data_IF_615822538867
#
_entry.id   IF_615822538867
#
_cell.length_a   1.000
_cell.length_b   1.000
_cell.length_c   1.000
_cell.angle_alpha   90.00
_cell.angle_beta   90.00
_cell.angle_gamma   90.00
#
_symmetry.space_group_name_H-M   'P 1'
#
loop_
_entity.id
_entity.type
_entity.pdbx_description
1 polymer ?
#
# COMPACT_ATOMS: atom_id res chain seq x y z
N UNK A 1 -12.20 4.63 -20.56
CA UNK A 1 -11.94 4.75 -19.16
C UNK A 1 -13.41 4.09 -18.77
N UNK A 2 -13.16 3.50 -17.44
CA UNK A 2 -14.45 2.88 -17.08
C UNK A 2 -15.04 3.72 -15.56
N UNK A 3 -16.22 4.43 -15.62
CA UNK A 3 -17.21 4.69 -14.72
C UNK A 3 -16.65 4.17 -13.43
N UNK A 4 -16.62 4.75 -12.19
CA UNK A 4 -16.28 4.84 -10.84
C UNK A 4 -16.82 4.03 -10.27
N UNK A 5 -18.15 4.07 -10.31
CA UNK A 5 -19.59 3.53 -9.80
C UNK A 5 -19.46 2.03 -10.25
N UNK A 6 -18.59 1.59 -11.45
CA UNK A 6 -18.57 0.72 -12.17
C UNK A 6 -17.00 -0.16 -11.16
N UNK A 7 -15.66 0.73 -10.96
CA UNK A 7 -14.76 -0.22 -10.31
C UNK A 7 -15.21 -0.69 -9.30
N UNK A 8 -16.14 0.83 -8.56
CA UNK A 8 -16.31 -0.14 -6.95
C UNK A 8 -16.82 -1.55 -7.00
N UNK A 9 -17.99 -1.31 -7.89
CA UNK A 9 -18.82 -2.70 -8.14
C UNK A 9 -18.45 -3.72 -8.50
N UNK A 10 -17.31 -4.03 -9.46
CA UNK A 10 -16.35 -4.70 -9.72
C UNK A 10 -15.53 -5.28 -8.35
N UNK A 11 -15.20 -4.30 -7.51
CA UNK A 11 -13.91 -4.53 -6.46
C UNK A 11 -15.11 -5.38 -5.19
N UNK A 12 -16.14 -4.89 -4.97
CA UNK A 12 -17.26 -5.30 -4.16
C UNK A 12 -17.38 -6.68 -4.65
N UNK A 13 -17.78 -6.91 -6.01
CA UNK A 13 -17.76 -8.95 -6.39
C UNK A 13 -16.96 -9.59 -6.35
N UNK A 14 -16.00 -9.04 -6.42
CA UNK A 14 -14.29 -9.98 -6.37
C UNK A 14 -14.27 -10.53 -4.93
N UNK A 15 -14.60 -8.94 -4.04
CA UNK A 15 -14.13 -9.29 -2.46
C UNK A 15 -12.94 -9.90 -1.86
N UNK A 16 -12.09 -9.23 -2.70
CA UNK A 16 -10.47 -9.46 -2.31
C UNK A 16 -10.18 -8.48 -1.44
N UNK A 17 -9.08 -8.22 -0.95
CA UNK A 17 -8.29 -7.44 -0.30
C UNK A 17 -8.74 -6.19 -1.14
N UNK A 18 -8.00 -6.12 -2.18
CA UNK A 18 -8.37 -5.01 -2.71
C UNK A 18 -8.19 -5.63 -4.37
N UNK A 19 -8.36 -4.83 -5.44
CA UNK A 19 -8.81 -5.17 -6.63
C UNK A 19 -8.24 -4.14 -7.50
N UNK A 20 -7.07 -3.77 -8.02
CA UNK A 20 -6.15 -3.14 -8.82
C UNK A 20 -6.82 -2.62 -10.34
N UNK A 21 -6.72 -1.61 -10.94
CA UNK A 21 -7.07 -1.27 -11.99
C UNK A 21 -6.27 -0.32 -13.17
N UNK A 22 -5.35 -0.86 -13.86
CA UNK A 22 -4.32 -0.92 -14.92
C UNK A 22 -5.04 0.00 -15.94
N UNK A 23 -4.83 1.02 -15.80
CA UNK A 23 -5.12 2.26 -16.59
C UNK A 23 -4.29 2.68 -18.12
N UNK A 24 -5.02 2.64 -19.66
CA UNK A 24 -4.15 3.76 -20.25
C UNK A 24 -4.09 5.17 -20.16
N UNK A 25 -2.81 5.68 -19.95
CA UNK A 25 -3.17 7.15 -19.90
C UNK A 25 -3.41 8.30 -21.20
N UNK A 26 -2.65 7.16 -22.01
CA UNK A 26 -2.88 8.50 -23.87
C UNK A 26 -3.81 7.30 -24.69
N UNK A 27 -4.47 7.45 -25.71
CA UNK A 27 -5.27 6.66 -26.82
C UNK A 27 -4.09 6.03 -27.32
N UNK A 28 -2.98 6.45 -27.60
CA UNK A 28 -1.79 5.77 -28.22
C UNK A 28 -0.96 4.82 -27.28
N UNK A 29 -1.57 4.84 -26.03
CA UNK A 29 -0.65 3.61 -24.91
C UNK A 29 -1.16 2.01 -25.42
N UNK A 30 -0.14 1.41 -25.39
CA UNK A 30 -0.30 -0.54 -25.26
C UNK A 30 0.15 -0.74 -23.97
N UNK A 31 0.12 -1.71 -23.79
CA UNK A 31 0.14 -2.47 -22.68
C UNK A 31 1.58 -3.39 -22.59
N UNK A 32 2.10 -3.56 -23.39
CA UNK A 32 3.36 -4.05 -24.16
C UNK A 32 4.23 -2.96 -24.67
N UNK A 33 4.50 -1.98 -25.14
CA UNK A 33 5.13 -0.65 -25.06
C UNK A 33 5.18 0.16 -24.33
N UNK A 34 4.27 0.84 -23.27
CA UNK A 34 4.56 2.03 -22.71
C UNK A 34 4.97 1.89 -21.86
N UNK A 35 5.58 2.95 -20.98
CA UNK A 35 6.08 2.21 -19.66
C UNK A 35 5.22 3.45 -18.66
N UNK A 36 4.53 4.10 -18.84
CA UNK A 36 3.37 4.78 -17.97
C UNK A 36 1.98 4.60 -18.42
N UNK A 37 1.53 4.37 -16.89
CA UNK A 37 0.42 3.71 -16.73
C UNK A 37 -0.54 4.69 -15.37
N UNK A 38 -1.71 5.09 -15.52
CA UNK A 38 -2.85 5.16 -14.30
C UNK A 38 -2.99 3.65 -13.58
N UNK A 39 -2.68 4.08 -12.65
CA UNK A 39 -3.11 2.49 -11.11
C UNK A 39 -4.44 3.00 -9.85
N UNK A 40 -4.96 2.47 -9.96
CA UNK A 40 -6.15 2.31 -8.92
C UNK A 40 -6.63 1.37 -8.03
N UNK A 41 -6.51 1.08 -6.68
CA UNK A 41 -6.99 0.16 -6.29
C UNK A 41 -8.22 0.78 -5.27
N UNK A 42 -9.24 -0.59 -5.44
CA UNK A 42 -10.64 -0.77 -4.37
C UNK A 42 -10.44 -1.90 -3.82
N UNK A 43 -10.67 -1.24 -2.18
CA UNK A 43 -11.22 -2.75 -1.85
C UNK A 43 -12.92 -2.80 -2.34
N UNK A 44 -13.17 -3.69 -1.20
CA UNK A 44 -15.07 -3.86 -1.40
C UNK A 44 -15.49 -2.93 -1.17
N UNK A 45 -15.20 -1.78 -0.78
CA UNK A 45 -15.87 -0.83 0.47
C UNK A 45 -15.94 0.76 0.18
N UNK A 46 -14.36 0.91 -0.70
CA UNK A 46 -13.76 2.15 -0.94
C UNK A 46 -12.76 1.75 -1.78
N UNK A 47 -12.31 3.16 -2.29
CA UNK A 47 -10.78 3.43 -3.12
C UNK A 47 -9.49 3.39 -2.30
N UNK A 48 -8.84 2.72 -1.94
CA UNK A 48 -7.80 3.39 -1.39
C UNK A 48 -6.50 4.01 -2.05
N UNK A 49 -5.59 4.94 -1.63
CA UNK A 49 -4.64 6.02 -2.45
C UNK A 49 -3.49 5.16 -2.47
N UNK A 50 -2.57 4.11 -2.01
CA UNK A 50 -1.76 3.51 -2.05
C UNK A 50 -2.13 1.98 -1.92
N UNK A 51 -1.56 0.95 -2.47
CA UNK A 51 -1.51 -0.52 -1.77
C UNK A 51 -0.11 -1.27 -2.58
N UNK A 52 0.83 -1.44 -1.56
CA UNK A 52 2.02 -2.07 -2.37
C UNK A 52 2.31 -3.39 -2.96
N UNK A 53 1.16 -4.43 -2.20
CA UNK A 53 1.18 -5.79 -2.93
C UNK A 53 0.40 -5.71 -3.77
N UNK A 54 -0.95 -5.02 -4.13
CA UNK A 54 -1.34 -4.53 -5.50
C UNK A 54 -0.49 -3.95 -6.21
N UNK A 55 0.10 -3.00 -6.45
CA UNK A 55 0.89 -2.48 -7.43
C UNK A 55 1.75 -3.40 -7.75
N UNK A 56 2.88 -4.31 -7.03
CA UNK A 56 3.59 -5.33 -7.20
C UNK A 56 2.87 -6.75 -8.09
N UNK A 57 1.57 -6.67 -7.82
CA UNK A 57 0.95 -7.89 -8.73
C UNK A 57 0.66 -7.41 -9.84
N UNK A 58 0.51 -6.16 -10.10
CA UNK A 58 0.18 -5.49 -11.49
C UNK A 58 1.12 -5.21 -12.12
N UNK A 59 2.08 -5.23 -11.77
CA UNK A 59 3.70 -4.97 -12.46
C UNK A 59 4.09 -6.07 -12.57
N UNK A 60 4.05 -6.99 -11.94
CA UNK A 60 3.88 -8.62 -12.65
C UNK A 60 3.42 -9.17 -13.81
N UNK A 61 1.87 -8.36 -13.50
CA UNK A 61 0.98 -8.70 -14.93
C UNK A 61 1.43 -8.32 -16.11
N UNK A 62 1.74 -6.99 -16.10
CA UNK A 62 2.49 -6.35 -17.37
C UNK A 62 3.79 -6.57 -17.79
N UNK A 63 4.73 -6.82 -16.76
CA UNK A 63 5.77 -7.69 -17.29
C UNK A 63 5.73 -9.05 -17.54
N UNK A 64 4.71 -10.15 -16.82
CA UNK A 64 5.09 -11.54 -17.04
C UNK A 64 3.94 -11.69 -18.21
N UNK A 65 2.57 -11.63 -17.59
CA UNK A 65 1.55 -11.48 -18.95
C UNK A 65 1.25 -10.98 -20.60
N UNK A 66 1.53 -9.74 -19.79
CA UNK A 66 1.19 -8.58 -21.42
C UNK A 66 2.77 -8.74 -21.97
N UNK A 67 3.71 -9.09 -21.31
CA UNK A 67 5.09 -9.37 -21.99
C UNK A 67 5.96 -7.70 -22.32
N UNK A 68 5.34 -6.97 -21.31
CA UNK A 68 6.30 -5.41 -21.71
C UNK A 68 7.88 -5.67 -21.52
N UNK A 69 8.11 -4.97 -22.16
CA UNK A 69 9.44 -5.03 -22.77
C UNK A 69 10.20 -3.68 -21.73
N UNK A 70 9.73 -2.97 -21.32
CA UNK A 70 10.39 -1.49 -20.74
C UNK A 70 11.39 -1.96 -19.31
N UNK A 71 11.98 -1.85 -18.95
CA UNK A 71 13.05 -1.72 -17.64
C UNK A 71 12.44 -1.62 -16.57
N UNK A 72 11.54 -0.06 -16.59
CA UNK A 72 11.12 -0.03 -15.48
C UNK A 72 9.74 0.82 -15.78
N UNK A 73 8.55 0.40 -15.14
CA UNK A 73 7.06 0.76 -14.84
C UNK A 73 6.36 2.24 -14.25
N UNK A 74 6.19 2.87 -14.50
CA UNK A 74 5.87 3.88 -13.70
C UNK A 74 4.34 4.12 -13.69
N UNK A 75 3.52 3.96 -12.42
CA UNK A 75 2.29 4.10 -11.77
C UNK A 75 1.59 5.51 -11.90
N UNK A 76 0.90 6.05 -12.44
CA UNK A 76 0.11 7.59 -11.76
C UNK A 76 -0.82 7.02 -10.99
N UNK A 77 -0.77 7.25 -10.26
CA UNK A 77 -1.97 7.08 -8.74
C UNK A 77 -2.13 8.22 -7.81
N UNK A 78 -2.98 8.00 -6.91
CA UNK A 78 -3.68 8.75 -5.90
C UNK A 78 -2.66 9.75 -5.03
N UNK A 79 -1.51 8.72 -4.92
CA UNK A 79 -0.09 9.31 -4.01
C UNK A 79 0.62 9.58 -4.51
N UNK A 80 0.56 9.98 -6.01
CA UNK A 80 2.00 9.94 -6.70
C UNK A 80 2.29 8.92 -7.71
N UNK A 81 3.54 9.53 -8.43
CA UNK A 81 3.89 8.21 -8.82
C UNK A 81 4.62 7.00 -8.46
N UNK A 82 4.48 5.62 -8.65
CA UNK A 82 4.76 4.63 -8.03
C UNK A 82 5.74 4.28 -9.44
N UNK A 83 7.31 3.70 -8.88
CA UNK A 83 8.27 2.79 -9.96
C UNK A 83 8.14 1.22 -9.76
N UNK A 84 8.08 0.63 -10.65
CA UNK A 84 8.68 -0.93 -10.43
C UNK A 84 9.35 -1.17 -11.80
N UNK A 85 9.92 -1.63 -11.01
CA UNK A 85 11.36 -2.31 -12.05
C UNK A 85 11.47 -4.01 -11.21
N UNK A 86 11.89 -4.66 -13.08
CA UNK A 86 12.18 -6.11 -13.01
C UNK A 86 13.44 -6.27 -12.85
N UNK A 87 13.95 -7.22 -11.85
CA UNK A 87 15.68 -7.54 -11.78
C UNK A 87 15.53 -8.60 -11.77
N UNK A 88 16.06 -9.58 -12.55
CA UNK A 88 16.31 -10.89 -12.51
C UNK A 88 14.96 -11.50 -12.56
N UNK A 89 14.97 -12.09 -11.83
CA UNK A 89 13.30 -12.66 -11.27
C UNK A 89 12.27 -12.21 -10.23
N UNK A 90 13.17 -10.81 -9.90
CA UNK A 90 12.40 -10.30 -8.78
C UNK A 90 11.75 -8.99 -8.98
N UNK A 91 10.82 -8.71 -8.81
CA UNK A 91 10.73 -6.99 -8.84
C UNK A 91 10.31 -6.54 -7.84
N UNK A 92 11.17 -5.17 -7.93
CA UNK A 92 11.38 -4.27 -6.87
C UNK A 92 10.40 -2.72 -7.19
N UNK A 93 9.86 -2.33 -5.84
CA UNK A 93 9.05 -1.22 -5.88
C UNK A 93 9.52 -0.21 -5.10
N UNK A 94 9.52 1.29 -5.92
CA UNK A 94 9.78 2.53 -5.08
C UNK A 94 8.84 2.55 -4.51
N UNK A 95 7.94 2.81 -3.33
CA UNK A 95 7.09 2.91 -2.64
C UNK A 95 7.60 4.92 -1.74
N UNK A 96 6.86 5.30 -1.18
CA UNK A 96 7.49 7.03 -0.92
C UNK A 96 7.43 5.99 0.88
N UNK A 97 8.15 7.15 0.86
CA UNK A 97 8.87 6.67 2.58
C UNK A 97 8.14 7.84 3.78
N UNK A 98 7.40 7.36 4.50
CA UNK A 98 6.28 8.48 5.28
C UNK A 98 7.35 8.15 6.50
N UNK A 99 7.85 9.41 7.32
CA UNK A 99 8.99 9.61 8.21
C UNK A 99 7.93 9.63 8.82
N UNK A 100 8.70 8.97 10.77
CA UNK A 100 7.54 8.72 11.75
C UNK A 100 8.61 9.39 12.98
N UNK A 101 8.27 10.37 13.35
CA UNK A 101 8.94 11.03 14.69
C UNK A 101 8.97 10.25 16.12
N UNK A 102 9.97 10.22 16.63
CA UNK A 102 9.65 9.52 17.97
C UNK A 102 8.99 10.83 18.92
N UNK A 103 8.10 10.19 19.83
CA UNK A 103 6.94 10.93 20.44
C UNK A 103 7.73 10.73 21.76
N UNK A 104 8.28 11.97 22.26
CA UNK A 104 8.96 11.87 23.65
C UNK A 104 8.54 11.95 24.57
N UNK A 105 6.80 12.60 25.00
CA UNK A 105 6.00 13.31 25.78
C UNK A 105 5.30 11.64 25.69
N UNK A 106 5.17 11.43 27.43
CA UNK A 106 3.95 10.49 27.49
C UNK A 106 2.01 11.06 27.74
N UNK A 107 2.26 12.32 27.37
CA UNK A 107 1.58 13.17 27.21
C UNK A 107 0.69 13.64 26.09
N UNK A 108 1.16 12.67 24.93
CA UNK A 108 0.44 12.84 23.96
C UNK A 108 0.24 10.70 23.84
N UNK A 109 0.40 10.06 24.45
CA UNK A 109 0.18 8.95 24.20
C UNK A 109 -1.40 9.50 25.20
N UNK A 110 -2.62 9.64 24.11
CA UNK A 110 -3.78 9.20 24.97
C UNK A 110 -4.04 8.20 25.97
N UNK A 111 -4.59 8.47 27.09
CA UNK A 111 -4.40 7.54 27.59
C UNK A 111 -5.46 6.17 27.70
N UNK A 112 -6.35 6.13 26.32
CA UNK A 112 -6.57 5.01 25.53
C UNK A 112 -5.28 3.62 25.17
N UNK A 113 -4.16 4.41 24.92
CA UNK A 113 -3.24 3.99 24.49
C UNK A 113 -2.18 3.49 25.92
N UNK A 114 -2.23 4.41 27.25
CA UNK A 114 -1.25 4.29 28.30
C UNK A 114 -2.05 3.35 29.07
N UNK A 115 -2.81 2.28 29.02
CA UNK A 115 -2.87 1.26 29.61
C UNK A 115 -3.73 0.18 29.02
N UNK A 116 -3.70 -1.07 28.77
CA UNK A 116 -3.96 -2.21 28.94
C UNK A 116 -5.18 -2.45 27.87
N UNK A 117 -5.86 -1.46 27.16
CA UNK A 117 -7.11 -1.63 26.00
C UNK A 117 -5.97 -1.63 24.60
N UNK A 118 -5.37 -1.52 23.90
CA UNK A 118 -5.23 -1.39 22.80
C UNK A 118 -3.48 -2.41 23.16
N UNK A 119 -2.75 -2.77 23.70
CA UNK A 119 -1.59 -3.75 24.18
C UNK A 119 -1.11 -4.57 25.36
N UNK A 120 -2.85 -5.04 25.96
CA UNK A 120 -2.71 -5.69 26.96
C UNK A 120 -1.56 -4.93 27.90
N UNK A 121 -1.21 -6.54 28.55
CA UNK A 121 0.49 -5.99 29.49
C UNK A 121 1.33 -6.41 28.95
N UNK A 122 1.94 -6.09 27.75
CA UNK A 122 2.75 -5.45 26.99
C UNK A 122 3.78 -4.67 27.05
N UNK A 123 5.08 -4.16 26.98
CA UNK A 123 5.86 -3.14 27.40
C UNK A 123 6.00 -2.62 26.23
N UNK A 124 5.30 -1.23 26.28
CA UNK A 124 5.98 -0.76 24.68
C UNK A 124 7.41 0.21 24.98
N UNK A 125 8.13 -0.21 24.06
CA UNK A 125 9.69 0.22 23.76
C UNK A 125 9.40 1.24 22.97
N UNK A 126 9.06 1.69 22.30
CA UNK A 126 8.87 2.96 21.16
C UNK A 126 7.51 3.19 20.49
N UNK A 127 7.04 4.97 20.69
CA UNK A 127 6.24 5.06 19.65
C UNK A 127 6.48 6.07 19.17
N UNK A 128 6.30 6.29 17.36
CA UNK A 128 6.27 6.71 16.93
C UNK A 128 4.82 7.54 16.03
N UNK A 129 5.44 9.01 15.38
CA UNK A 129 3.99 9.37 15.07
C UNK A 129 4.31 9.91 13.63
N UNK A 130 3.94 9.59 12.37
CA UNK A 130 3.88 9.77 11.42
C UNK A 130 2.76 11.37 10.87
N UNK A 131 3.13 12.36 10.88
CA UNK A 131 2.41 13.51 10.75
C UNK A 131 1.96 13.42 8.63
N UNK A 132 2.25 12.50 7.82
CA UNK A 132 1.71 12.38 6.65
C UNK A 132 0.85 11.49 6.63
N UNK A 133 0.81 10.35 7.17
CA UNK A 133 -0.16 9.04 7.47
C UNK A 133 -0.92 9.48 8.51
N UNK A 134 -1.18 10.36 9.44
CA UNK A 134 -1.39 10.80 10.92
C UNK A 134 -1.41 8.87 11.57
N UNK A 135 -0.68 8.39 11.24
CA UNK A 135 -0.23 6.83 11.94
C UNK A 135 0.57 7.29 13.18
N UNK A 136 -0.11 6.14 13.88
CA UNK A 136 0.84 5.86 15.28
C UNK A 136 1.58 4.51 15.11
N UNK A 137 2.72 4.58 15.11
CA UNK A 137 3.80 3.04 15.18
C UNK A 137 4.02 3.33 16.76
N UNK A 138 3.56 1.94 17.06
CA UNK A 138 3.83 1.47 18.29
C UNK A 138 4.58 0.42 18.63
N UNK A 139 5.97 0.36 18.83
CA UNK A 139 7.26 -1.27 19.01
C UNK A 139 6.66 -1.35 20.67
N UNK A 140 6.53 -2.53 20.57
CA UNK A 140 5.90 -3.62 21.52
C UNK A 140 7.49 -4.50 22.15
N UNK A 141 7.97 -4.74 23.13
CA UNK A 141 8.61 -5.74 23.56
C UNK A 141 8.45 -7.05 22.79
N UNK A 142 9.72 -7.42 22.71
CA UNK A 142 9.89 -8.81 22.50
C UNK A 142 9.13 -9.73 23.53
N UNK A 143 10.11 -9.76 24.36
CA UNK A 143 9.17 -10.45 25.84
C UNK A 143 7.83 -10.64 25.59
N UNK A 144 7.41 -11.64 25.00
CA UNK A 144 6.24 -11.87 26.06
C UNK A 144 5.79 -13.42 25.82
N UNK A 145 5.14 -14.10 26.75
CA UNK A 145 4.46 -15.41 27.06
C UNK A 145 3.61 -15.39 25.90
N UNK A 146 3.65 -16.42 24.68
CA UNK A 146 2.22 -16.80 23.53
C UNK A 146 1.45 -17.53 24.65
N UNK A 147 0.61 -16.95 25.09
CA UNK A 147 -1.03 -17.48 25.98
C UNK A 147 -1.28 -18.69 24.75
N UNK A 148 -0.47 -19.60 24.84
CA UNK A 148 -0.84 -21.01 24.40
C UNK A 148 -2.77 -21.17 24.97
N UNK A 149 -3.50 -21.18 24.50
CA UNK A 149 -4.87 -21.31 24.54
C UNK A 149 -5.00 -22.41 23.86
#
# INVERSE_FOLDING_TARGET
ELDEDLHQKIATEMNLSETAFIRKLHPGDDFTKSSCFGLRWFTPASEVPLCGHATLASAAVLFHLEKNTNPVLTFVTLSGELKARQVKDHIVLDLPLYTAYPQVSQSFIPDRLSGKAAVGDMTVQDVRYSPDTKNLLVCLSDTYERCLI
#
